data_IF_422080121240
#
_entry.id   IF_422080121240
#
_cell.length_a   1.000
_cell.length_b   1.000
_cell.length_c   1.000
_cell.angle_alpha   90.00
_cell.angle_beta   90.00
_cell.angle_gamma   90.00
#
_symmetry.space_group_name_H-M   'P 1'
#
loop_
_entity.id
_entity.type
_entity.pdbx_description
1 polymer ?
#
# COMPACT_ATOMS: atom_id res chain seq x y z
N UNK A 1 34.53 20.92 -31.92
CA UNK A 1 34.07 19.03 -31.74
C UNK A 1 32.34 18.89 -32.27
N UNK A 2 32.50 18.31 -33.56
CA UNK A 2 31.08 17.63 -33.92
C UNK A 2 29.86 18.57 -34.13
N UNK A 3 30.08 19.24 -35.12
CA UNK A 3 29.08 19.71 -35.72
C UNK A 3 28.56 18.43 -36.64
N UNK A 4 27.80 17.46 -37.27
CA UNK A 4 27.10 16.75 -38.30
C UNK A 4 26.13 17.65 -39.05
N UNK A 5 27.03 17.77 -40.32
CA UNK A 5 26.67 17.93 -41.57
C UNK A 5 26.51 16.67 -42.28
N UNK A 6 25.15 16.50 -42.89
CA UNK A 6 25.30 15.68 -44.63
C UNK A 6 23.84 16.05 -45.00
N UNK A 7 23.84 15.85 -46.04
CA UNK A 7 23.60 16.59 -47.11
C UNK A 7 22.30 16.52 -48.03
N UNK A 8 22.01 17.76 -49.16
CA UNK A 8 21.62 17.39 -50.11
C UNK A 8 21.02 16.59 -50.83
N UNK A 9 19.87 16.13 -51.27
CA UNK A 9 19.58 16.00 -52.72
C UNK A 9 18.36 16.81 -52.85
N UNK A 10 18.83 17.61 -53.95
CA UNK A 10 17.35 18.13 -54.58
C UNK A 10 16.69 17.38 -55.91
N UNK A 11 15.79 17.64 -55.90
CA UNK A 11 15.05 17.51 -57.34
C UNK A 11 13.84 18.57 -57.51
N UNK A 12 14.69 19.29 -58.90
CA UNK A 12 13.66 20.23 -59.59
C UNK A 12 12.55 19.66 -60.12
N UNK A 13 11.40 20.39 -59.39
CA UNK A 13 10.68 20.87 -61.25
C UNK A 13 9.55 21.96 -60.85
N UNK A 14 9.91 23.27 -61.34
CA UNK A 14 9.40 24.42 -61.19
C UNK A 14 7.93 24.56 -61.84
N UNK A 15 7.13 25.57 -61.60
CA UNK A 15 6.53 26.59 -62.14
C UNK A 15 5.14 27.02 -61.48
N UNK A 16 5.68 28.67 -61.45
CA UNK A 16 4.57 29.64 -61.30
C UNK A 16 3.03 29.33 -60.50
N UNK A 17 3.05 30.27 -59.14
CA UNK A 17 2.25 31.38 -59.81
C UNK A 17 0.66 31.21 -59.08
N UNK A 18 0.04 31.94 -58.48
CA UNK A 18 -1.45 32.52 -58.54
C UNK A 18 -2.65 32.11 -57.39
N UNK A 19 -2.61 32.14 -56.09
CA UNK A 19 -4.44 32.11 -55.71
C UNK A 19 -5.55 32.99 -56.33
N UNK A 20 -6.66 32.95 -56.72
CA UNK A 20 -7.06 32.51 -55.16
C UNK A 20 -8.74 31.94 -55.60
N UNK A 21 -9.14 31.71 -54.57
CA UNK A 21 -10.72 31.72 -54.48
C UNK A 21 -11.35 29.95 -54.76
N UNK A 22 -12.51 29.11 -54.65
CA UNK A 22 -13.55 29.53 -53.57
C UNK A 22 -14.05 27.95 -52.82
N UNK A 23 -14.52 28.53 -51.80
CA UNK A 23 -14.81 27.49 -50.76
C UNK A 23 -15.98 26.91 -51.28
N UNK A 24 -16.20 25.55 -51.05
CA UNK A 24 -17.00 24.02 -51.04
C UNK A 24 -17.26 23.45 -49.84
N UNK A 25 -17.93 23.77 -48.69
CA UNK A 25 -17.91 23.18 -47.81
C UNK A 25 -18.57 21.92 -47.77
N UNK A 26 -17.87 20.80 -47.72
CA UNK A 26 -18.15 19.14 -47.52
C UNK A 26 -18.11 18.94 -46.07
N UNK A 27 -18.78 19.21 -45.12
CA UNK A 27 -19.19 19.15 -43.86
C UNK A 27 -18.31 17.30 -43.34
N UNK A 28 -17.55 17.33 -42.88
CA UNK A 28 -16.26 16.21 -42.72
C UNK A 28 -17.10 15.88 -41.35
N UNK A 29 -17.89 14.43 -41.01
CA UNK A 29 -18.15 14.41 -39.50
C UNK A 29 -16.91 14.16 -38.97
N UNK A 30 -17.18 14.94 -37.53
CA UNK A 30 -16.51 15.20 -36.26
C UNK A 30 -16.66 13.49 -36.22
N UNK A 31 -14.96 12.97 -36.60
CA UNK A 31 -14.61 11.89 -35.66
C UNK A 31 -14.64 11.72 -34.31
N UNK A 32 -15.66 11.62 -33.66
CA UNK A 32 -15.27 11.09 -32.37
C UNK A 32 -13.98 10.29 -31.98
N UNK A 33 -13.28 10.34 -31.38
CA UNK A 33 -12.56 9.70 -30.41
C UNK A 33 -12.54 8.50 -30.13
N UNK A 34 -13.17 7.39 -30.86
CA UNK A 34 -13.79 6.30 -31.13
C UNK A 34 -12.17 5.21 -30.92
N UNK A 35 -11.20 5.01 -29.83
CA UNK A 35 -10.03 4.67 -30.41
C UNK A 35 -9.32 4.33 -28.83
N UNK A 36 -9.66 4.67 -27.82
CA UNK A 36 -8.50 5.58 -26.52
C UNK A 36 -9.61 3.90 -25.30
N UNK A 37 -10.72 3.89 -25.28
CA UNK A 37 -11.45 2.90 -24.51
C UNK A 37 -10.86 2.05 -24.76
N UNK A 38 -10.68 0.84 -25.71
CA UNK A 38 -10.90 -0.28 -26.02
C UNK A 38 -9.38 -0.87 -26.06
N UNK A 39 -8.24 -0.17 -25.75
CA UNK A 39 -6.80 -0.74 -25.10
C UNK A 39 -6.57 -0.75 -23.56
N UNK A 40 -7.38 0.48 -22.88
CA UNK A 40 -6.88 0.67 -21.39
C UNK A 40 -7.91 -0.39 -21.07
N UNK A 41 -9.06 -0.67 -21.60
CA UNK A 41 -10.28 -1.56 -21.21
C UNK A 41 -9.54 -3.27 -21.28
N UNK A 42 -8.78 -3.64 -22.16
CA UNK A 42 -8.43 -4.53 -22.37
C UNK A 42 -7.23 -4.35 -21.69
N UNK A 43 -5.98 -3.69 -21.20
CA UNK A 43 -5.23 -3.75 -20.12
C UNK A 43 -5.65 -3.48 -18.69
N UNK A 44 -6.71 -3.28 -18.27
CA UNK A 44 -7.61 -3.31 -16.82
C UNK A 44 -7.54 -4.63 -16.95
N UNK A 45 -8.57 -4.99 -18.01
CA UNK A 45 -9.08 -6.69 -17.70
C UNK A 45 -7.92 -7.62 -17.54
N UNK A 46 -6.91 -7.33 -17.94
CA UNK A 46 -5.55 -8.06 -18.27
C UNK A 46 -4.85 -7.96 -16.56
N UNK A 47 -4.49 -6.54 -16.23
CA UNK A 47 -4.38 -6.07 -14.74
C UNK A 47 -4.92 -7.36 -13.93
N UNK A 48 -6.66 -6.75 -13.64
CA UNK A 48 -7.37 -7.62 -12.76
C UNK A 48 -7.16 -8.97 -13.21
N UNK A 49 -7.04 -9.75 -14.11
CA UNK A 49 -6.61 -11.32 -14.30
C UNK A 49 -5.60 -11.43 -13.83
N UNK A 50 -4.33 -11.16 -13.66
CA UNK A 50 -2.99 -11.57 -13.28
C UNK A 50 -3.36 -10.96 -11.70
N UNK A 51 -3.63 -9.90 -11.48
CA UNK A 51 -4.03 -9.60 -9.58
C UNK A 51 -4.83 -10.70 -9.16
N UNK A 52 -6.12 -11.34 -9.87
CA UNK A 52 -6.73 -12.52 -9.49
C UNK A 52 -6.14 -13.54 -9.37
N UNK A 53 -4.87 -14.15 -10.51
CA UNK A 53 -3.93 -15.50 -10.31
C UNK A 53 -3.27 -15.10 -8.87
N UNK A 54 -2.52 -14.05 -8.88
CA UNK A 54 -1.78 -13.51 -8.01
C UNK A 54 -2.41 -14.04 -6.39
N UNK A 55 -3.10 -13.81 -6.35
CA UNK A 55 -4.50 -14.05 -5.00
C UNK A 55 -4.56 -15.18 -4.59
N UNK A 56 -4.95 -15.90 -5.80
CA UNK A 56 -5.40 -17.31 -5.76
C UNK A 56 -3.76 -17.91 -5.36
N UNK A 57 -2.65 -17.68 -5.89
CA UNK A 57 -1.94 -18.18 -5.69
C UNK A 57 -0.80 -18.13 -4.21
N UNK A 58 -1.48 -16.73 -3.49
CA UNK A 58 -1.08 -16.48 -2.20
C UNK A 58 -1.92 -17.30 -1.31
N UNK A 59 -2.92 -17.50 -2.00
CA UNK A 59 -4.35 -17.97 -1.10
C UNK A 59 -3.38 -19.93 -0.81
N UNK A 60 -3.92 -20.41 -1.83
CA UNK A 60 -2.66 -21.56 -2.04
C UNK A 60 -1.88 -22.16 -1.46
N UNK A 61 -0.62 -20.94 -1.33
CA UNK A 61 0.44 -20.95 -0.52
C UNK A 61 0.46 -20.95 0.86
N UNK A 62 -1.04 -20.04 1.25
CA UNK A 62 -0.99 -19.83 2.80
C UNK A 62 -1.83 -21.35 3.23
N UNK A 63 -2.42 -21.87 2.65
CA UNK A 63 -3.10 -23.30 2.33
C UNK A 63 -2.14 -24.66 2.75
N UNK A 64 -1.16 -24.27 1.66
CA UNK A 64 -0.49 -25.80 1.59
C UNK A 64 0.56 -25.31 2.74
N UNK A 65 1.15 -23.96 2.94
CA UNK A 65 2.05 -23.76 4.42
C UNK A 65 1.79 -24.23 5.64
N UNK A 66 0.02 -23.96 6.14
CA UNK A 66 -0.38 -24.02 6.98
C UNK A 66 -0.90 -26.10 7.25
N UNK A 67 -1.30 -26.46 5.71
CA UNK A 67 -1.92 -27.81 5.96
C UNK A 67 -0.69 -28.61 5.65
N UNK A 68 0.54 -28.51 5.56
CA UNK A 68 1.72 -29.47 5.49
C UNK A 68 2.50 -29.24 6.76
N UNK A 69 2.26 -28.25 7.25
CA UNK A 69 3.35 -27.96 8.82
C UNK A 69 3.01 -29.15 10.21
N UNK A 70 2.42 -30.13 9.71
CA UNK A 70 2.10 -30.49 11.13
C UNK A 70 1.50 -32.50 10.62
N UNK A 71 1.31 -33.10 9.49
CA UNK A 71 0.40 -34.21 9.22
C UNK A 71 1.47 -35.22 9.05
N UNK A 72 2.68 -35.07 9.48
CA UNK A 72 3.66 -36.03 8.61
C UNK A 72 4.43 -36.53 10.09
N UNK A 73 4.47 -36.17 10.80
CA UNK A 73 5.54 -36.95 11.51
C UNK A 73 4.67 -37.73 13.41
N UNK A 74 3.58 -37.15 13.40
CA UNK A 74 2.54 -37.98 14.43
C UNK A 74 1.94 -39.23 14.31
N UNK A 75 1.94 -39.95 12.90
CA UNK A 75 2.09 -41.06 13.17
C UNK A 75 2.17 -42.34 12.54
N UNK A 76 3.79 -42.31 13.48
CA UNK A 76 3.72 -44.03 14.10
C UNK A 76 4.54 -43.94 15.50
N UNK A 77 4.22 -45.06 15.62
CA UNK A 77 3.93 -45.37 16.90
C UNK A 77 2.94 -45.23 18.25
N UNK A 78 2.12 -46.02 19.13
CA UNK A 78 1.97 -47.43 19.27
C UNK A 78 0.92 -48.24 19.17
N UNK A 79 0.91 -49.19 18.79
CA UNK A 79 -0.20 -50.69 19.27
C UNK A 79 0.32 -51.42 19.71
N UNK A 80 0.84 -51.46 20.71
CA UNK A 80 1.28 -52.47 21.70
C UNK A 80 0.44 -52.96 22.98
N UNK A 81 -0.72 -53.82 23.27
CA UNK A 81 -1.13 -54.23 24.04
C UNK A 81 -0.58 -55.40 24.32
N UNK A 82 0.33 -54.95 25.68
CA UNK A 82 0.66 -55.41 26.70
C UNK A 82 0.37 -55.77 27.46
N UNK A 83 0.07 -56.87 28.22
CA UNK A 83 -0.61 -57.71 29.55
C UNK A 83 0.65 -57.28 31.00
N UNK A 84 -0.36 -57.16 32.02
CA UNK A 84 0.47 -56.77 33.21
C UNK A 84 1.00 -57.69 34.00
N UNK A 85 2.37 -57.47 34.05
CA UNK A 85 3.14 -58.47 35.22
C UNK A 85 4.02 -57.72 36.31
N UNK A 86 3.03 -58.09 37.43
CA UNK A 86 4.02 -57.40 38.77
C UNK A 86 5.50 -57.61 38.95
N UNK A 87 6.39 -56.47 38.99
CA UNK A 87 7.70 -56.66 39.28
C UNK A 87 8.20 -56.12 40.43
N UNK A 88 7.32 -56.71 41.56
CA UNK A 88 7.09 -55.99 42.62
C UNK A 88 8.32 -55.91 43.80
N UNK A 89 9.06 -57.72 43.59
CA UNK A 89 10.34 -58.46 44.64
C UNK A 89 11.26 -58.57 43.55
N UNK A 90 11.78 -58.33 42.63
CA UNK A 90 13.09 -58.54 41.60
C UNK A 90 13.39 -57.35 40.79
N UNK A 91 14.67 -57.30 41.18
CA UNK A 91 15.75 -55.85 40.67
C UNK A 91 16.64 -56.20 39.49
N UNK A 92 15.88 -57.03 38.40
CA UNK A 92 16.32 -57.58 37.23
C UNK A 92 16.37 -56.33 36.05
N UNK A 93 17.57 -56.47 35.19
CA UNK A 93 17.58 -55.07 33.89
C UNK A 93 16.26 -54.88 33.47
N UNK A 94 15.16 -56.41 32.94
CA UNK A 94 14.38 -56.30 32.30
C UNK A 94 13.46 -55.84 33.11
N UNK A 95 12.60 -55.73 34.52
CA UNK A 95 12.54 -54.81 34.98
C UNK A 95 12.29 -53.41 35.31
N UNK A 96 13.70 -53.31 35.50
CA UNK A 96 14.05 -51.74 35.65
C UNK A 96 13.40 -51.49 33.88
N UNK A 97 13.50 -51.92 32.88
CA UNK A 97 13.77 -51.58 31.79
C UNK A 97 12.05 -51.15 31.42
N UNK A 98 11.25 -52.35 32.08
CA UNK A 98 9.80 -52.21 32.25
C UNK A 98 9.13 -50.92 33.00
N UNK A 99 9.75 -50.54 33.90
CA UNK A 99 9.45 -49.62 35.04
C UNK A 99 9.51 -48.07 34.04
N UNK A 100 10.59 -48.23 33.85
CA UNK A 100 10.78 -46.82 32.94
C UNK A 100 9.81 -46.76 31.73
N UNK A 101 9.54 -47.79 31.19
CA UNK A 101 8.85 -48.00 30.06
C UNK A 101 7.10 -47.98 30.16
N UNK A 102 6.85 -47.64 31.69
CA UNK A 102 5.36 -47.50 32.41
C UNK A 102 5.74 -46.12 32.87
N UNK A 103 6.36 -45.72 33.42
CA UNK A 103 6.91 -43.99 33.73
C UNK A 103 7.01 -43.40 32.20
N UNK A 104 7.29 -43.91 31.14
CA UNK A 104 7.07 -43.33 29.77
C UNK A 104 5.91 -43.47 29.20
N UNK A 105 5.50 -44.21 29.96
CA UNK A 105 3.77 -44.12 29.25
C UNK A 105 2.60 -43.59 30.16
N UNK A 106 3.21 -42.77 31.30
CA UNK A 106 2.60 -41.91 32.06
C UNK A 106 3.14 -40.27 31.95
N UNK A 107 4.50 -40.29 31.18
CA UNK A 107 5.29 -39.10 30.35
C UNK A 107 4.41 -38.59 29.55
N UNK A 108 3.83 -39.58 28.43
CA UNK A 108 3.57 -39.47 27.32
C UNK A 108 1.99 -39.21 27.07
N UNK A 109 1.35 -39.72 28.02
CA UNK A 109 -0.23 -39.45 28.62
C UNK A 109 -0.06 -37.75 29.03
N UNK A 110 0.31 -37.43 29.82
CA UNK A 110 1.04 -36.11 30.38
C UNK A 110 1.21 -35.77 29.56
N UNK A 111 2.19 -35.33 28.60
CA UNK A 111 2.58 -34.57 27.72
C UNK A 111 1.26 -34.63 26.61
N UNK A 112 0.42 -35.79 26.31
CA UNK A 112 -0.72 -35.58 25.35
C UNK A 112 -1.80 -34.60 25.76
N UNK A 113 -2.18 -34.92 27.49
CA UNK A 113 -2.86 -33.94 27.78
C UNK A 113 -2.88 -32.62 27.98
N UNK A 114 -1.43 -32.08 28.18
CA UNK A 114 -1.12 -30.46 28.33
C UNK A 114 -1.05 -29.99 27.16
N UNK A 115 -0.56 -30.83 26.17
CA UNK A 115 -0.43 -30.52 24.97
C UNK A 115 -1.28 -30.23 23.77
N UNK A 116 -2.47 -30.53 24.30
CA UNK A 116 -3.93 -30.59 23.73
C UNK A 116 -4.41 -29.40 24.35
N UNK A 117 -4.81 -29.47 26.10
CA UNK A 117 -5.11 -28.16 26.21
C UNK A 117 -4.29 -26.96 25.96
N UNK A 118 -3.08 -26.85 26.02
CA UNK A 118 -1.90 -25.80 25.74
C UNK A 118 -2.79 -25.28 24.28
N UNK A 119 -2.77 -26.37 23.28
CA UNK A 119 -3.67 -25.70 21.82
C UNK A 119 -5.22 -25.45 21.94
N UNK A 120 -5.63 -25.95 22.77
CA UNK A 120 -6.88 -25.58 22.91
C UNK A 120 -7.01 -23.83 23.36
N UNK A 121 -6.28 -23.78 24.79
CA UNK A 121 -6.10 -22.23 24.85
C UNK A 121 -5.43 -21.12 23.83
N UNK A 122 -4.68 -21.67 22.73
CA UNK A 122 -4.40 -20.67 21.90
C UNK A 122 -5.17 -20.99 20.71
N UNK A 123 -6.50 -21.36 20.94
CA UNK A 123 -7.34 -21.89 19.71
C UNK A 123 -8.61 -20.95 20.05
N UNK A 124 -8.56 -20.31 21.37
CA UNK A 124 -9.93 -19.32 21.39
C UNK A 124 -10.66 -20.17 22.70
N UNK A 125 -10.18 -20.88 23.08
CA UNK A 125 -10.39 -21.26 24.65
C UNK A 125 -11.99 -21.55 24.70
N UNK A 126 -11.78 -22.78 24.52
CA UNK A 126 -13.43 -23.06 24.85
C UNK A 126 -13.91 -23.83 26.18
N UNK A 127 -12.91 -24.39 26.86
CA UNK A 127 -13.24 -24.45 28.11
C UNK A 127 -13.18 -23.44 29.27
N UNK A 128 -12.86 -22.37 28.99
CA UNK A 128 -12.68 -20.92 29.99
C UNK A 128 -11.17 -21.58 31.16
N UNK A 129 -10.48 -22.14 30.48
CA UNK A 129 -8.97 -22.03 30.78
C UNK A 129 -8.65 -20.05 31.42
N UNK A 130 -8.55 -20.06 32.77
CA UNK A 130 -7.77 -18.69 33.10
C UNK A 130 -6.47 -18.49 32.72
N UNK A 131 -5.76 -19.90 32.31
CA UNK A 131 -4.09 -19.73 32.06
C UNK A 131 -3.38 -20.51 31.46
N UNK A 132 -2.71 -20.30 30.38
CA UNK A 132 -2.26 -21.69 29.94
C UNK A 132 -1.44 -22.37 31.06
N UNK A 133 -1.46 -22.45 32.26
CA UNK A 133 -1.11 -23.48 33.48
C UNK A 133 -2.37 -24.07 33.80
N UNK A 134 -1.99 -25.54 34.10
CA UNK A 134 -2.94 -26.94 34.53
C UNK A 134 -2.33 -26.49 35.95
N UNK A 135 -3.50 -27.24 36.74
CA UNK A 135 -2.78 -27.97 38.39
C UNK A 135 -2.66 -28.98 37.95
N UNK A 136 -1.76 -29.45 39.07
CA UNK A 136 -1.16 -30.72 39.27
C UNK A 136 -2.17 -31.65 39.78
N UNK A 137 -3.25 -31.23 40.49
CA UNK A 137 -3.89 -32.39 40.96
C UNK A 137 -4.95 -32.42 39.76
N UNK A 138 -5.30 -31.39 38.76
CA UNK A 138 -5.97 -32.06 37.32
C UNK A 138 -5.56 -32.68 36.93
N UNK A 139 -4.47 -32.59 36.33
CA UNK A 139 -3.46 -33.10 35.76
C UNK A 139 -3.43 -34.91 36.17
N UNK A 140 -2.77 -35.08 37.53
CA UNK A 140 -2.74 -35.81 38.17
C UNK A 140 -3.97 -36.91 37.90
N UNK A 141 -5.33 -36.30 37.95
CA UNK A 141 -6.57 -37.39 38.35
C UNK A 141 -6.64 -37.48 36.83
N UNK A 142 -6.49 -36.98 35.23
CA UNK A 142 -7.05 -37.31 34.17
C UNK A 142 -6.27 -38.43 33.97
N UNK A 143 -5.06 -37.92 33.93
CA UNK A 143 -3.58 -39.40 34.36
C UNK A 143 -4.52 -40.91 34.72
N UNK A 144 -4.36 -40.70 36.25
CA UNK A 144 -4.46 -41.79 36.41
C UNK A 144 -5.70 -42.71 36.09
N UNK A 145 -6.54 -41.91 35.76
CA UNK A 145 -8.27 -42.46 34.77
C UNK A 145 -7.67 -43.13 33.52
N UNK A 146 -7.03 -42.60 32.70
CA UNK A 146 -6.42 -43.22 31.40
C UNK A 146 -5.52 -44.16 31.99
N UNK A 147 -4.54 -44.17 32.97
CA UNK A 147 -3.58 -45.06 32.88
C UNK A 147 -3.66 -46.22 33.52
N UNK A 148 -4.70 -45.66 34.34
CA UNK A 148 -5.02 -46.60 35.72
C UNK A 148 -3.86 -47.13 36.71
N UNK A 149 -2.90 -45.77 36.87
CA UNK A 149 -1.59 -45.78 37.32
C UNK A 149 -1.73 -45.42 38.91
N UNK A 150 -1.01 -46.00 40.02
CA UNK A 150 -0.85 -45.84 41.38
C UNK A 150 -0.38 -44.31 41.57
N UNK A 151 -0.66 -43.51 42.36
CA UNK A 151 -0.42 -41.74 42.28
C UNK A 151 1.13 -42.24 42.86
N UNK A 152 1.59 -43.11 43.53
CA UNK A 152 3.16 -43.21 43.74
C UNK A 152 4.17 -43.24 42.10
N UNK A 153 3.40 -43.39 41.39
CA UNK A 153 4.10 -43.46 39.58
C UNK A 153 3.99 -42.83 39.39
N UNK A 154 2.80 -41.89 39.35
CA UNK A 154 3.09 -40.11 39.03
C UNK A 154 4.27 -39.11 39.14
N UNK A 155 4.02 -39.28 41.07
CA UNK A 155 5.35 -38.82 41.55
C UNK A 155 6.43 -39.27 40.99
N UNK A 156 7.04 -40.51 41.34
CA UNK A 156 8.20 -40.82 40.22
C UNK A 156 8.54 -40.22 38.83
N UNK A 157 7.19 -40.35 38.23
CA UNK A 157 7.78 -39.62 36.78
C UNK A 157 8.15 -37.87 37.18
N UNK A 158 7.12 -37.17 37.61
CA UNK A 158 7.62 -35.95 37.96
C UNK A 158 8.90 -35.88 38.82
N UNK A 159 9.31 -37.00 40.01
CA UNK A 159 10.66 -36.68 40.14
C UNK A 159 11.73 -36.98 39.05
N UNK A 160 11.58 -37.87 38.30
CA UNK A 160 12.35 -38.11 37.19
C UNK A 160 12.04 -36.84 36.12
N UNK A 161 11.46 -36.26 35.25
CA UNK A 161 11.26 -34.52 35.00
C UNK A 161 12.02 -33.73 35.69
N UNK A 162 12.31 -33.50 36.67
CA UNK A 162 12.89 -32.63 37.43
C UNK A 162 14.52 -33.07 37.58
N UNK A 163 15.27 -34.21 37.90
CA UNK A 163 16.23 -34.74 37.91
C UNK A 163 16.73 -34.61 36.38
N UNK A 164 15.96 -34.88 35.45
CA UNK A 164 16.53 -35.07 33.79
C UNK A 164 16.55 -33.64 33.10
N UNK A 165 17.98 -33.73 33.19
CA UNK A 165 18.28 -32.32 32.23
C UNK A 165 17.95 -32.47 30.95
N UNK A 166 16.84 -33.00 30.36
CA UNK A 166 16.38 -33.02 29.05
C UNK A 166 15.39 -32.32 28.50
N UNK A 167 15.42 -31.61 27.57
CA UNK A 167 13.53 -30.92 27.12
C UNK A 167 12.71 -31.95 27.03
N UNK A 168 11.55 -32.38 27.83
CA UNK A 168 10.68 -33.10 27.79
C UNK A 168 9.45 -32.47 27.01
N UNK A 169 9.55 -31.00 27.03
CA UNK A 169 8.52 -30.63 26.53
C UNK A 169 7.51 -30.16 27.35
N UNK A 170 7.32 -30.57 28.78
CA UNK A 170 7.11 -30.20 30.00
C UNK A 170 7.72 -29.24 30.88
N UNK A 171 7.19 -28.37 30.88
CA UNK A 171 7.40 -27.52 32.19
C UNK A 171 6.63 -27.26 33.25
N UNK A 172 7.68 -27.32 34.31
CA UNK A 172 7.22 -27.29 35.75
C UNK A 172 7.22 -25.95 36.73
N UNK A 173 6.44 -25.60 37.04
CA UNK A 173 5.49 -24.39 37.70
C UNK A 173 5.82 -24.25 39.48
N UNK A 174 6.57 -23.75 39.90
CA UNK A 174 6.41 -23.49 41.37
C UNK A 174 5.12 -22.43 42.09
N UNK A 175 5.10 -22.28 42.74
CA UNK A 175 3.75 -21.51 43.91
C UNK A 175 4.77 -20.15 43.50
N UNK A 176 5.79 -20.28 44.17
CA UNK A 176 6.73 -18.85 43.30
C UNK A 176 7.23 -18.57 41.76
N UNK A 177 6.48 -17.68 41.21
CA UNK A 177 7.28 -17.73 39.89
C UNK A 177 8.50 -17.35 39.34
N UNK A 178 9.47 -17.04 40.63
CA UNK A 178 10.90 -16.59 40.62
C UNK A 178 11.81 -17.55 40.76
N UNK A 179 11.96 -18.36 41.28
CA UNK A 179 12.64 -19.69 41.01
C UNK A 179 12.73 -21.40 40.39
N UNK A 180 13.92 -21.92 40.06
CA UNK A 180 13.97 -23.27 39.66
C UNK A 180 13.06 -24.23 41.07
N UNK A 181 12.21 -25.37 40.56
CA UNK A 181 11.42 -26.18 41.24
C UNK A 181 12.55 -26.97 42.05
N UNK A 182 12.70 -27.68 43.28
CA UNK A 182 13.60 -28.42 43.50
C UNK A 182 13.29 -29.79 44.15
N UNK A 183 12.41 -29.74 44.38
CA UNK A 183 11.13 -31.04 44.91
C UNK A 183 9.50 -31.25 44.35
N UNK A 184 8.97 -32.04 44.34
CA UNK A 184 7.99 -32.34 43.91
C UNK A 184 6.62 -31.74 44.67
N UNK A 185 6.64 -31.41 45.77
CA UNK A 185 5.62 -31.05 46.65
C UNK A 185 5.59 -29.51 46.24
N UNK A 186 6.65 -28.73 45.51
CA UNK A 186 6.86 -27.82 45.07
C UNK A 186 6.08 -27.25 44.18
N UNK A 187 5.96 -28.21 43.18
CA UNK A 187 5.27 -27.92 41.79
C UNK A 187 3.82 -27.58 41.97
N UNK A 188 3.24 -26.40 41.35
CA UNK A 188 2.20 -26.27 41.03
C UNK A 188 1.22 -25.87 39.93
N UNK A 189 2.07 -25.45 39.58
CA UNK A 189 1.36 -26.01 37.67
C UNK A 189 2.74 -27.02 36.63
N UNK A 190 1.80 -27.27 35.74
CA UNK A 190 2.31 -27.89 34.46
C UNK A 190 1.89 -26.93 33.19
N UNK A 191 2.63 -26.74 32.31
CA UNK A 191 2.95 -26.08 31.08
C UNK A 191 3.31 -27.29 30.11
N UNK A 192 2.75 -26.91 28.74
CA UNK A 192 3.53 -27.87 27.75
C UNK A 192 3.96 -26.59 26.89
N UNK A 193 5.32 -27.35 26.86
CA UNK A 193 6.27 -26.34 25.82
C UNK A 193 5.75 -26.34 24.31
N UNK A 194 5.10 -27.38 23.79
CA UNK A 194 4.54 -27.39 22.47
C UNK A 194 2.89 -27.70 22.03
N UNK A 195 2.10 -26.62 22.24
CA UNK A 195 0.93 -26.85 21.97
C UNK A 195 0.51 -27.49 20.52
N UNK A 196 -0.39 -28.74 20.71
CA UNK A 196 -0.91 -29.33 19.96
C UNK A 196 -2.09 -28.78 19.45
N UNK A 197 -2.72 -28.54 18.62
CA UNK A 197 -3.55 -27.64 18.02
C UNK A 197 -4.60 -28.26 16.85
N UNK A 198 -5.28 -29.02 17.35
CA UNK A 198 -7.12 -29.42 16.34
C UNK A 198 -6.78 -28.51 15.14
N UNK A 199 -7.21 -29.94 13.77
CA UNK A 199 -7.16 -29.29 12.63
C UNK A 199 -8.27 -28.09 12.49
N UNK A 200 -9.44 -27.67 12.78
CA UNK A 200 -10.68 -26.88 13.03
C UNK A 200 -10.03 -25.55 13.37
N UNK A 201 -8.76 -25.26 14.70
CA UNK A 201 -8.42 -23.94 15.24
C UNK A 201 -7.14 -24.07 13.53
N UNK A 202 -6.36 -24.59 13.54
CA UNK A 202 -5.52 -24.61 12.18
C UNK A 202 -6.07 -24.11 11.28
N UNK A 203 -7.15 -24.45 10.61
CA UNK A 203 -8.25 -23.99 9.22
C UNK A 203 -8.32 -22.88 9.53
N UNK A 204 -8.98 -22.33 10.77
CA UNK A 204 -9.74 -21.47 10.91
C UNK A 204 -8.99 -20.04 11.14
N UNK A 205 -7.68 -20.31 11.77
CA UNK A 205 -6.60 -19.56 11.53
C UNK A 205 -5.66 -19.37 10.48
N UNK A 206 -5.19 -20.29 10.08
CA UNK A 206 -5.23 -20.14 7.84
C UNK A 206 -6.24 -19.23 7.29
N UNK A 207 -7.07 -19.48 7.26
CA UNK A 207 -8.47 -18.98 6.65
C UNK A 207 -8.49 -17.28 6.76
N UNK A 208 -8.88 -17.21 8.44
CA UNK A 208 -8.64 -15.61 8.90
C UNK A 208 -7.22 -14.65 8.58
N UNK A 209 -6.04 -15.48 8.59
CA UNK A 209 -5.02 -15.06 8.26
C UNK A 209 -4.85 -14.29 6.31
N UNK A 210 -5.30 -15.58 5.71
CA UNK A 210 -5.66 -15.28 4.64
C UNK A 210 -6.16 -14.62 4.34
N UNK A 211 -8.15 -14.38 4.54
CA UNK A 211 -8.68 -13.55 4.40
C UNK A 211 -8.00 -12.03 4.25
N UNK A 212 -7.58 -12.01 6.10
CA UNK A 212 -6.91 -10.69 6.24
C UNK A 212 -5.65 -10.07 5.20
N UNK A 213 -4.84 -10.65 5.09
CA UNK A 213 -3.39 -10.58 3.75
C UNK A 213 -4.23 -10.17 2.63
N UNK A 214 -5.41 -10.66 2.36
CA UNK A 214 -6.08 -10.73 1.02
C UNK A 214 -6.88 -8.79 0.96
N UNK A 215 -7.52 -9.02 1.85
CA UNK A 215 -8.46 -7.63 1.88
C UNK A 215 -6.77 -6.52 2.23
N UNK A 216 -6.34 -6.68 2.94
CA UNK A 216 -4.91 -5.47 2.91
C UNK A 216 -4.00 -5.54 1.65
N UNK A 217 -4.26 -6.39 0.67
CA UNK A 217 -3.56 -6.23 -0.39
C UNK A 217 -4.70 -5.50 -1.29
N UNK A 218 -6.00 -5.75 -1.21
CA UNK A 218 -6.86 -4.64 -2.07
C UNK A 218 -6.94 -3.33 -1.52
N UNK A 219 -6.93 -3.37 -0.31
CA UNK A 219 -6.96 -2.04 0.46
C UNK A 219 -5.52 -1.32 -0.01
N UNK A 220 -4.00 -1.90 -0.48
CA UNK A 220 -3.61 -1.15 -1.21
C UNK A 220 -3.76 -1.09 -2.49
N UNK A 221 -3.71 -1.71 -3.16
CA UNK A 221 -4.22 -1.19 -4.40
C UNK A 221 -5.18 -0.39 -5.13
N UNK A 222 -6.34 -0.08 -4.22
CA UNK A 222 -7.56 0.41 -4.29
C UNK A 222 -6.63 2.41 -3.70
N UNK A 223 -5.99 2.11 -2.56
CA UNK A 223 -5.04 3.68 -2.41
C UNK A 223 -4.31 4.19 -3.16
N UNK A 224 -3.60 3.02 -3.72
CA UNK A 224 -2.62 3.32 -4.95
C UNK A 224 -2.73 3.57 -5.63
N UNK A 225 -4.41 3.17 -6.38
CA UNK A 225 -4.91 3.92 -7.55
C UNK A 225 -5.62 5.10 -7.42
N UNK A 226 -6.58 5.60 -6.32
CA UNK A 226 -6.68 6.46 -6.03
C UNK A 226 -5.69 7.94 -6.25
N UNK A 227 -4.08 7.36 -5.84
CA UNK A 227 -3.37 8.12 -5.79
C UNK A 227 -2.75 8.59 -6.96
N UNK A 228 -3.08 8.03 -7.53
CA UNK A 228 -2.74 7.89 -8.96
C UNK A 228 -3.62 8.65 -9.68
N UNK A 229 -5.56 8.83 -9.65
CA UNK A 229 -6.00 9.48 -10.27
C UNK A 229 -5.55 10.92 -9.77
N UNK A 230 -6.15 10.77 -8.38
CA UNK A 230 -5.42 12.50 -7.42
C UNK A 230 -4.29 12.84 -8.29
N UNK A 231 -3.31 12.43 -8.24
CA UNK A 231 -1.68 13.03 -9.30
C UNK A 231 -2.35 13.41 -10.65
N UNK A 232 -2.84 12.61 -11.20
CA UNK A 232 -3.40 13.12 -12.64
C UNK A 232 -4.17 14.18 -12.83
N UNK A 233 -5.33 14.36 -12.12
CA UNK A 233 -6.18 15.41 -12.07
C UNK A 233 -5.57 16.36 -11.31
N UNK A 234 -4.49 16.36 -9.96
CA UNK A 234 -3.48 17.41 -9.63
C UNK A 234 -2.93 18.26 -11.19
N UNK A 235 -1.70 17.20 -11.57
CA UNK A 235 -1.35 17.55 -13.05
C UNK A 235 -2.20 18.18 -14.01
N UNK A 236 -3.16 17.88 -14.39
CA UNK A 236 -4.11 18.50 -15.43
C UNK A 236 -4.71 19.65 -15.07
N UNK A 237 -5.03 19.83 -14.06
CA UNK A 237 -5.54 21.45 -13.40
C UNK A 237 -4.41 22.22 -13.20
N UNK A 238 -2.87 21.92 -13.29
CA UNK A 238 -2.05 22.86 -12.98
C UNK A 238 -1.88 23.20 -14.63
N UNK A 239 -1.57 22.49 -15.19
CA UNK A 239 -1.67 22.30 -16.99
C UNK A 239 -2.79 23.59 -17.42
N UNK A 240 -4.39 23.30 -16.92
CA UNK A 240 -5.48 24.16 -17.24
C UNK A 240 -5.30 25.43 -16.73
N UNK A 241 -4.41 25.87 -15.63
CA UNK A 241 -4.33 26.91 -14.78
C UNK A 241 -3.40 27.75 -15.84
N UNK A 242 -2.58 27.01 -16.43
CA UNK A 242 -0.65 27.60 -16.62
C UNK A 242 -1.34 28.16 -18.23
N UNK A 243 -2.21 26.98 -18.84
CA UNK A 243 -3.00 27.54 -20.22
C UNK A 243 -3.82 28.71 -20.44
N UNK A 244 -4.56 28.62 -19.22
CA UNK A 244 -5.43 29.97 -18.92
C UNK A 244 -4.55 31.65 -18.92
N UNK A 245 -3.49 31.33 -18.19
CA UNK A 245 -2.52 32.07 -18.01
C UNK A 245 -1.70 33.04 -19.15
N UNK A 246 -1.12 31.71 -20.12
CA UNK A 246 -0.49 32.44 -21.12
C UNK A 246 -1.45 32.99 -22.21
N UNK A 247 -2.46 31.83 -22.47
CA UNK A 247 -3.61 32.65 -23.25
C UNK A 247 -4.73 34.41 -22.76
N UNK A 248 -4.36 34.64 -21.49
CA UNK A 248 -4.72 35.88 -21.01
C UNK A 248 -3.58 36.72 -21.42
N UNK A 249 -2.60 36.31 -20.77
CA UNK A 249 -0.45 37.09 -21.32
C UNK A 249 -1.23 37.80 -22.82
N UNK A 250 -1.26 36.49 -23.43
CA UNK A 250 -1.55 36.83 -24.70
C UNK A 250 -2.67 37.99 -25.28
N UNK A 251 -3.88 37.50 -25.08
CA UNK A 251 -4.60 38.83 -24.98
C UNK A 251 -4.32 40.19 -24.49
N UNK A 252 -3.73 40.16 -23.08
CA UNK A 252 -2.87 41.56 -22.76
C UNK A 252 -2.15 42.18 -23.90
N UNK A 253 -1.15 41.56 -24.31
CA UNK A 253 0.09 41.61 -25.59
C UNK A 253 -0.57 42.34 -26.70
N UNK A 254 -1.82 41.65 -27.02
CA UNK A 254 -2.40 41.91 -28.17
C UNK A 254 -3.40 43.56 -28.35
N UNK A 255 -3.78 43.87 -26.83
CA UNK A 255 -4.44 44.74 -26.95
C UNK A 255 -3.44 45.99 -26.96
N UNK A 256 -2.39 45.75 -25.37
CA UNK A 256 -1.63 47.30 -25.71
C UNK A 256 -0.66 47.21 -27.06
N UNK A 257 -0.81 46.63 -28.21
CA UNK A 257 0.26 46.33 -29.04
C UNK A 257 -0.99 47.02 -29.76
N UNK A 258 -2.07 46.78 -30.28
CA UNK A 258 -3.36 47.39 -30.88
C UNK A 258 -3.31 48.94 -30.99
N UNK A 259 -3.38 49.26 -29.56
CA UNK A 259 -3.44 50.56 -29.16
C UNK A 259 -2.31 51.30 -29.48
N UNK A 260 -1.07 50.84 -29.17
CA UNK A 260 0.37 51.45 -30.15
C UNK A 260 0.45 51.14 -31.40
N UNK A 261 -0.67 50.70 -32.12
CA UNK A 261 -0.57 50.77 -33.35
C UNK A 261 -1.38 52.66 -34.05
N UNK A 262 -2.68 52.19 -32.88
CA UNK A 262 -3.51 53.43 -32.99
C UNK A 262 -2.92 54.36 -33.17
N UNK A 263 -2.20 54.44 -31.67
CA UNK A 263 -1.34 55.75 -31.29
C UNK A 263 -0.39 56.01 -32.52
N UNK A 264 0.33 55.03 -33.10
CA UNK A 264 1.54 55.34 -34.38
C UNK A 264 0.50 56.07 -35.84
N UNK A 265 -0.52 55.82 -35.72
CA UNK A 265 -1.35 56.26 -36.80
C UNK A 265 -2.12 57.60 -36.58
N UNK A 266 -1.64 58.10 -35.49
CA UNK A 266 -1.83 59.23 -34.94
C UNK A 266 -3.68 59.50 -34.31
N UNK A 267 -4.18 58.10 -34.16
CA UNK A 267 -5.85 58.29 -33.63
C UNK A 267 -5.64 58.42 -32.56
N UNK A 268 -4.90 58.37 -31.63
CA UNK A 268 -4.72 58.54 -30.23
C UNK A 268 -3.47 59.45 -29.45
N UNK A 269 -4.00 59.90 -28.37
CA UNK A 269 -2.99 61.20 -28.01
C UNK A 269 -1.87 60.59 -27.65
N UNK A 270 -2.08 59.64 -26.68
CA UNK A 270 -1.31 58.86 -26.07
C UNK A 270 -0.48 57.52 -25.72
N UNK A 271 0.79 57.37 -25.59
CA UNK A 271 1.13 55.70 -26.19
C UNK A 271 1.39 54.69 -24.99
N UNK A 272 0.33 54.90 -24.01
CA UNK A 272 0.12 54.28 -23.27
C UNK A 272 -1.41 54.11 -22.49
N UNK A 273 -1.00 52.78 -22.06
CA UNK A 273 -2.66 52.15 -21.14
C UNK A 273 -2.96 51.52 -20.29
N UNK A 274 -4.42 52.70 -19.10
CA UNK A 274 -4.19 51.86 -18.07
C UNK A 274 -4.62 50.31 -18.24
N UNK A 275 -4.10 49.89 -16.72
CA UNK A 275 -4.19 48.62 -16.45
C UNK A 275 -6.05 47.88 -16.32
N UNK A 276 -6.46 48.86 -15.58
CA UNK A 276 -8.04 48.80 -15.61
C UNK A 276 -8.81 48.69 -16.47
N UNK A 277 -8.51 49.64 -17.71
CA UNK A 277 -8.76 49.88 -19.08
C UNK A 277 -9.03 48.25 -19.67
N UNK A 278 -7.65 47.81 -19.68
CA UNK A 278 -7.37 46.47 -20.43
C UNK A 278 -8.21 44.85 -19.75
N UNK A 279 -7.73 45.49 -18.22
CA UNK A 279 -8.91 44.25 -17.71
C UNK A 279 -10.35 44.12 -18.33
N UNK A 280 -10.76 45.29 -17.99
CA UNK A 280 -12.40 45.66 -18.34
C UNK A 280 -12.26 45.93 -19.91
N UNK A 281 -11.73 45.56 -20.63
CA UNK A 281 -12.21 45.37 -22.17
C UNK A 281 -11.68 43.84 -22.33
N UNK A 282 -10.98 42.89 -21.55
CA UNK A 282 -10.90 41.63 -21.69
C UNK A 282 -11.77 40.53 -20.80
N UNK A 283 -12.16 41.56 -19.83
CA UNK A 283 -13.26 40.24 -18.89
C UNK A 283 -14.22 40.93 -18.61
N UNK A 284 -15.58 40.49 -19.27
CA UNK A 284 -16.63 40.62 -18.58
C UNK A 284 -16.78 40.77 -17.29
N UNK A 285 -18.07 41.75 -16.70
CA UNK A 285 -18.25 41.93 -15.60
C UNK A 285 -18.69 40.58 -14.61
N UNK A 286 -19.46 39.37 -15.35
CA UNK A 286 -19.88 38.56 -14.93
C UNK A 286 -18.33 37.13 -14.21
N UNK A 287 -17.29 37.37 -15.33
CA UNK A 287 -16.38 36.31 -15.25
C UNK A 287 -15.24 36.91 -13.90
N UNK A 288 -15.08 38.31 -13.94
CA UNK A 288 -14.44 39.17 -12.93
C UNK A 288 -14.27 38.18 -11.73
N UNK A 289 -14.70 37.73 -10.74
CA UNK A 289 -14.52 36.84 -9.79
C UNK A 289 -13.91 35.48 -10.09
N UNK A 290 -14.00 35.06 -11.16
CA UNK A 290 -13.21 33.66 -11.44
C UNK A 290 -12.16 34.03 -12.68
N UNK A 291 -11.91 34.89 -12.77
CA UNK A 291 -10.29 35.18 -14.01
C UNK A 291 -9.45 36.45 -13.06
N UNK A 292 -10.77 36.45 -11.38
CA UNK A 292 -9.20 37.30 -10.64
C UNK A 292 -7.71 36.43 -10.37
N UNK A 293 -7.87 35.59 -10.26
CA UNK A 293 -6.62 34.60 -9.60
C UNK A 293 -5.86 34.14 -11.07
N UNK A 294 -6.32 34.35 -12.24
CA UNK A 294 -5.62 34.24 -13.28
C UNK A 294 -4.90 35.49 -13.86
N UNK A 295 -5.82 36.32 -13.73
CA UNK A 295 -5.58 37.86 -13.98
C UNK A 295 -4.14 38.42 -13.41
N UNK A 296 -4.22 38.37 -11.73
CA UNK A 296 -3.36 38.51 -11.04
C UNK A 296 -1.90 37.71 -11.09
N UNK A 297 -1.88 36.51 -11.68
CA UNK A 297 -0.79 36.11 -11.91
C UNK A 297 -0.28 36.58 -13.71
N UNK A 298 -1.15 36.56 -14.36
CA UNK A 298 -0.74 37.28 -15.58
C UNK A 298 0.09 38.17 -15.54
N UNK A 299 -0.21 39.41 -14.79
CA UNK A 299 0.24 40.27 -14.65
C UNK A 299 1.65 40.23 -13.89
N UNK A 300 1.74 39.45 -12.87
CA UNK A 300 2.50 39.50 -12.30
C UNK A 300 4.06 38.74 -13.23
N UNK A 301 3.58 38.16 -14.23
CA UNK A 301 4.28 36.96 -15.21
C UNK A 301 4.50 38.21 -16.33
N UNK A 302 3.84 39.29 -16.61
CA UNK A 302 4.17 40.20 -17.56
C UNK A 302 5.48 41.29 -16.93
N UNK A 303 4.79 41.75 -15.69
CA UNK A 303 5.97 42.08 -14.89
C UNK A 303 7.40 41.49 -14.94
N UNK A 304 7.40 40.20 -14.60
CA UNK A 304 8.60 39.72 -14.40
C UNK A 304 9.67 39.45 -15.53
N UNK A 305 8.95 38.64 -16.47
CA UNK A 305 9.24 38.16 -17.45
C UNK A 305 9.13 38.67 -18.93
N UNK A 306 8.11 39.25 -19.35
CA UNK A 306 8.07 40.05 -20.28
C UNK A 306 8.78 41.42 -21.11
N UNK A 307 9.85 41.91 -21.37
CA UNK A 307 10.21 42.73 -21.83
C UNK A 307 9.45 44.14 -22.40
N UNK A 308 8.71 43.00 -23.32
CA UNK A 308 7.64 44.48 -24.64
C UNK A 308 7.15 45.37 -24.05
N UNK A 309 6.31 44.80 -22.59
CA UNK A 309 5.41 46.16 -22.26
C UNK A 309 6.24 45.82 -20.87
N UNK A 310 6.15 47.52 -20.37
CA UNK A 310 6.54 48.21 -19.49
C UNK A 310 5.42 48.48 -18.29
N UNK A 311 5.45 48.45 -17.54
CA UNK A 311 4.87 48.53 -16.12
C UNK A 311 5.33 50.04 -15.25
N UNK A 312 4.54 51.20 -15.89
CA UNK A 312 4.24 52.52 -14.90
C UNK A 312 3.24 53.06 -14.34
N UNK A 313 4.07 54.33 -13.84
CA UNK A 313 2.82 54.53 -12.84
C UNK A 313 2.79 55.86 -13.22
N UNK A 314 1.70 56.39 -13.53
CA UNK A 314 1.55 57.94 -14.43
C UNK A 314 0.17 58.17 -13.50
N UNK A 315 0.39 60.02 -13.16
CA UNK A 315 -0.77 60.32 -12.88
C UNK A 315 -1.56 61.30 -13.14
N UNK A 316 -2.85 60.30 -13.81
CA UNK A 316 -3.71 60.80 -14.48
C UNK A 316 -4.90 61.18 -13.64
N UNK A 317 -5.41 62.75 -13.72
CA UNK A 317 -6.73 63.44 -12.83
C UNK A 317 -6.65 63.66 -11.18
N UNK A 318 -5.04 63.27 -11.45
CA UNK A 318 -4.47 63.66 -9.75
C UNK A 318 -4.04 62.38 -9.06
N UNK A 319 -4.40 61.37 -9.72
CA UNK A 319 -4.00 60.19 -8.97
C UNK A 319 -3.62 59.02 -9.69
N UNK A 320 -2.66 58.59 -8.85
CA UNK A 320 -1.39 57.88 -9.43
C UNK A 320 -2.55 56.18 -10.29
N UNK A 321 -2.18 56.12 -11.50
CA UNK A 321 -2.83 54.82 -12.17
C UNK A 321 -1.41 54.05 -12.40
N UNK A 322 -1.51 52.67 -12.89
CA UNK A 322 -0.60 51.64 -13.32
C UNK A 322 -1.07 51.37 -14.32
N UNK A 323 -0.13 52.14 -15.86
CA UNK A 323 -0.04 52.04 -17.08
C UNK A 323 0.99 50.76 -17.56
N UNK A 324 0.52 50.46 -18.77
CA UNK A 324 1.45 49.75 -19.78
C UNK A 324 1.66 50.75 -20.96
N UNK A 325 2.50 50.77 -20.85
CA UNK A 325 3.52 51.16 -22.19
C UNK A 325 4.73 50.04 -22.91
N UNK A 326 4.43 50.08 -24.48
CA UNK A 326 4.51 49.00 -25.47
C UNK A 326 6.51 49.46 -25.68
N UNK A 327 7.59 48.75 -25.70
CA UNK A 327 9.03 49.40 -25.73
C UNK A 327 9.16 49.32 -26.70
N UNK A 328 8.69 47.95 -27.76
CA UNK A 328 9.48 47.16 -28.46
C UNK A 328 9.39 48.45 -29.64
N UNK A 329 10.61 49.04 -30.87
CA UNK A 329 10.06 49.59 -31.55
C UNK A 329 9.50 48.76 -32.96
N UNK A 330 8.69 49.25 -33.88
CA UNK A 330 8.26 49.11 -34.76
C UNK A 330 9.19 49.09 -35.82
N UNK A 331 9.72 48.50 -36.92
CA UNK A 331 11.05 47.96 -38.25
C UNK A 331 11.25 49.53 -38.29
N UNK A 332 10.70 50.68 -37.91
CA UNK A 332 10.79 51.83 -38.76
C UNK A 332 11.82 52.73 -37.84
N UNK A 333 12.56 51.92 -36.57
CA UNK A 333 14.03 52.49 -36.22
C UNK A 333 15.21 52.68 -36.25
N UNK A 334 15.30 51.16 -37.57
CA UNK A 334 16.61 50.74 -38.01
C UNK A 334 16.85 51.60 -38.71
N UNK A 335 16.82 53.03 -39.13
CA UNK A 335 17.40 53.82 -40.07
C UNK A 335 17.07 54.98 -39.60
N UNK A 336 18.42 55.26 -38.41
CA UNK A 336 19.10 57.08 -38.67
C UNK A 336 20.32 56.67 -37.56
N UNK A 337 21.56 55.97 -38.49
CA UNK A 337 22.43 56.41 -37.82
C UNK A 337 23.25 56.24 -38.80
#
# INVERSE_FOLDING_TARGET
>A
GLIRRFPWRASSDGGYGVTPRTALLRSAPRQQPEGKGKGLEYYLSHFLCLASVVLLLIFLGILVVKMVGSGWLDRRDESFNLLPVDCDKSSDDFCQAKQRDMTMAVLHELYNYLSVQAGNFECGNPENLKSKCIWVSEAKDHVMNVTGSSPQKFEAALHWILNSNKDLGIWLKGRDLAGPVSSVEEVFCLESARPQMGLGCRFRRAVVTAITNLFLFFWSLITLWGILIFLRYRWRKMEEEEQAMYDMVKKIIAVVHDHYKEWERNLERYPYVGIFHVRDSLIPPQSRKKMKRVWERAVDFLASNESRIQTESHRVAGEDMLVWRWTQPSYLSDSEH
#
